data_IF_368726585058
#
_entry.id   IF_368726585058
#
_cell.length_a   1.000
_cell.length_b   1.000
_cell.length_c   1.000
_cell.angle_alpha   90.00
_cell.angle_beta   90.00
_cell.angle_gamma   90.00
#
_symmetry.space_group_name_H-M   'P 1'
#
loop_
_entity.id
_entity.type
_entity.pdbx_description
1 polymer ?
#
# COMPACT_ATOMS: atom_id res chain seq x y z
N UNK A 1 -6.36 -3.49 32.28
CA UNK A 1 -7.10 -2.46 31.71
C UNK A 1 -6.20 -1.67 32.61
N UNK A 2 -5.77 -0.24 32.13
CA UNK A 2 -5.08 0.63 32.80
C UNK A 2 -5.99 1.67 33.36
N UNK A 3 -5.45 1.22 34.49
CA UNK A 3 -6.48 2.43 35.77
C UNK A 3 -5.78 3.93 35.19
N UNK A 4 -6.72 4.80 34.93
CA UNK A 4 -6.55 6.48 34.41
C UNK A 4 -5.73 7.19 35.73
N UNK A 5 -4.58 7.68 35.24
CA UNK A 5 -3.80 8.18 36.49
C UNK A 5 -4.51 9.38 37.52
N UNK A 6 -5.56 9.59 36.44
CA UNK A 6 -6.53 10.48 37.05
C UNK A 6 -7.14 9.95 38.42
N UNK A 7 -7.46 8.85 38.68
CA UNK A 7 -8.08 8.17 39.25
C UNK A 7 -7.52 7.47 40.78
N UNK A 8 -6.27 7.85 40.53
CA UNK A 8 -5.25 7.60 41.74
C UNK A 8 -5.44 8.31 42.89
N UNK A 9 -5.40 7.85 44.10
CA UNK A 9 -4.66 8.76 45.39
C UNK A 9 -3.22 8.94 45.22
N UNK A 10 -3.33 10.44 45.59
CA UNK A 10 -2.02 10.92 45.49
C UNK A 10 -0.47 9.99 45.91
N UNK A 11 -0.81 9.26 47.04
CA UNK A 11 0.19 8.29 47.65
C UNK A 11 0.41 7.06 46.48
N UNK A 12 -0.73 6.77 46.01
CA UNK A 12 -0.61 5.51 44.49
C UNK A 12 -0.31 6.32 43.39
N UNK A 13 -0.13 7.42 43.33
CA UNK A 13 0.47 8.66 41.89
C UNK A 13 1.75 8.77 42.32
N UNK A 14 2.14 9.03 43.50
CA UNK A 14 3.83 9.16 43.98
C UNK A 14 4.54 7.58 43.87
N UNK A 15 3.69 6.83 44.33
CA UNK A 15 4.69 5.41 44.44
C UNK A 15 4.81 4.82 42.24
N UNK A 16 3.56 5.32 41.63
CA UNK A 16 3.72 4.69 40.51
C UNK A 16 5.10 5.69 39.48
N UNK A 17 5.06 7.18 40.20
CA UNK A 17 6.03 7.85 39.44
C UNK A 17 7.42 7.24 39.62
N UNK A 18 7.37 7.13 41.05
CA UNK A 18 8.81 6.58 41.53
C UNK A 18 9.14 5.28 40.90
N UNK A 19 8.28 4.37 40.42
CA UNK A 19 9.00 3.07 39.66
C UNK A 19 8.81 3.47 38.80
N UNK A 20 7.86 4.44 37.56
CA UNK A 20 8.19 4.43 36.13
C UNK A 20 9.52 5.46 36.04
N UNK A 21 9.99 6.36 37.01
CA UNK A 21 11.20 7.34 36.43
C UNK A 21 12.22 6.13 37.03
N UNK A 22 12.16 5.14 37.88
CA UNK A 22 13.35 4.42 38.42
C UNK A 22 13.58 3.41 36.98
N UNK A 23 12.42 3.04 36.32
CA UNK A 23 12.69 2.26 35.06
C UNK A 23 12.93 3.03 33.85
N UNK A 24 12.68 3.98 34.18
CA UNK A 24 13.46 5.51 32.85
C UNK A 24 14.97 4.94 32.85
N UNK A 25 15.15 5.31 33.94
CA UNK A 25 16.74 5.84 34.66
C UNK A 25 18.02 4.54 33.92
N UNK A 26 17.36 3.02 34.83
CA UNK A 26 17.52 2.32 34.42
C UNK A 26 17.82 2.17 32.69
N UNK A 27 16.95 2.30 32.29
CA UNK A 27 16.81 2.55 30.68
C UNK A 27 17.59 3.22 30.18
N UNK A 28 17.85 4.80 30.72
CA UNK A 28 19.07 5.45 30.32
C UNK A 28 20.34 5.09 30.38
N UNK A 29 20.35 4.44 31.46
CA UNK A 29 21.69 3.86 31.97
C UNK A 29 22.45 3.01 31.01
N UNK A 30 20.99 2.22 30.32
CA UNK A 30 22.18 1.52 29.54
C UNK A 30 22.64 2.41 28.35
N UNK A 31 22.53 3.33 28.14
CA UNK A 31 23.04 4.13 26.56
C UNK A 31 22.87 3.64 25.18
N UNK A 32 21.53 3.18 24.93
CA UNK A 32 21.24 2.43 23.98
C UNK A 32 20.85 3.58 22.64
N UNK A 33 21.79 3.33 21.95
CA UNK A 33 21.25 4.81 20.80
C UNK A 33 20.33 3.64 19.71
N UNK A 34 19.06 3.61 20.23
CA UNK A 34 17.88 3.12 18.76
C UNK A 34 17.38 3.72 18.21
N UNK A 35 17.53 3.66 17.25
CA UNK A 35 16.50 4.69 16.28
C UNK A 35 15.70 3.75 15.85
N UNK A 36 14.21 4.72 15.90
CA UNK A 36 12.91 3.97 15.92
C UNK A 36 12.16 4.65 15.26
N UNK A 37 12.91 5.57 14.02
CA UNK A 37 12.07 6.58 13.17
C UNK A 37 11.47 5.63 12.01
N UNK A 38 12.97 4.87 11.74
CA UNK A 38 11.70 3.70 10.70
C UNK A 38 12.58 2.33 10.72
N UNK A 39 11.61 1.25 10.11
CA UNK A 39 11.73 0.19 10.57
C UNK A 39 12.65 -0.31 9.32
N UNK A 40 13.75 -1.14 9.30
CA UNK A 40 14.55 -1.37 8.77
C UNK A 40 15.00 -3.10 8.79
N UNK A 41 14.93 -4.37 7.84
CA UNK A 41 15.69 -5.01 7.80
C UNK A 41 17.09 -4.90 8.43
N UNK A 42 17.12 -5.66 9.62
CA UNK A 42 18.53 -5.72 10.12
C UNK A 42 19.55 -6.61 9.48
N UNK A 43 21.01 -6.67 9.64
CA UNK A 43 22.19 -7.43 8.55
C UNK A 43 21.60 -8.55 8.67
N UNK A 44 21.14 -9.41 9.66
CA UNK A 44 20.56 -10.81 9.43
C UNK A 44 19.96 -11.30 8.60
N UNK A 45 18.97 -10.20 8.14
CA UNK A 45 17.51 -10.77 7.77
C UNK A 45 17.88 -10.52 6.04
N UNK A 46 18.76 -9.70 6.11
CA UNK A 46 19.32 -9.25 4.65
C UNK A 46 20.21 -10.63 3.66
N UNK A 47 21.51 -10.78 5.22
CA UNK A 47 22.17 -11.35 5.03
C UNK A 47 21.29 -13.46 4.30
N UNK A 48 20.31 -13.62 5.05
CA UNK A 48 19.63 -14.65 5.15
C UNK A 48 18.59 -14.56 3.86
N UNK A 49 18.98 -13.72 2.39
CA UNK A 49 18.44 -13.92 1.53
C UNK A 49 19.55 -13.23 0.48
N UNK A 50 20.49 -12.98 0.57
CA UNK A 50 21.90 -12.69 0.11
C UNK A 50 22.00 -13.42 -1.06
N UNK A 51 21.40 -14.33 -1.28
CA UNK A 51 21.92 -15.78 -2.44
C UNK A 51 21.37 -14.91 -3.79
N UNK A 52 20.05 -14.41 -3.40
CA UNK A 52 19.18 -13.68 -4.44
C UNK A 52 19.93 -12.93 -5.52
N UNK A 53 21.20 -12.37 -4.73
CA UNK A 53 22.18 -11.47 -5.83
C UNK A 53 22.99 -12.17 -6.71
N UNK A 54 23.12 -13.74 -6.30
CA UNK A 54 23.99 -14.80 -7.30
C UNK A 54 23.21 -15.61 -7.84
N UNK A 55 22.04 -15.68 -7.74
CA UNK A 55 21.33 -16.26 -8.71
C UNK A 55 21.63 -16.34 -10.35
N UNK A 56 21.66 -15.40 -10.89
CA UNK A 56 22.06 -14.64 -12.53
C UNK A 56 22.81 -14.78 -12.62
N UNK A 57 24.11 -15.65 -12.75
CA UNK A 57 25.43 -15.96 -12.95
C UNK A 57 25.78 -16.19 -14.68
N UNK A 58 24.51 -16.94 -14.97
CA UNK A 58 24.82 -17.52 -16.49
C UNK A 58 23.82 -16.77 -17.12
N UNK A 59 24.47 -16.67 -18.40
CA UNK A 59 23.37 -15.80 -19.73
C UNK A 59 21.97 -17.01 -19.55
N UNK A 60 22.05 -18.31 -19.25
CA UNK A 60 21.08 -19.22 -19.92
C UNK A 60 20.19 -19.28 -18.26
N UNK A 61 20.79 -18.21 -17.35
CA UNK A 61 19.34 -18.24 -16.30
C UNK A 61 18.77 -16.95 -16.55
N UNK A 62 18.70 -16.32 -17.10
CA UNK A 62 18.41 -14.98 -17.82
C UNK A 62 17.30 -15.35 -18.36
N UNK A 63 16.87 -16.35 -19.27
CA UNK A 63 15.86 -16.69 -20.05
C UNK A 63 14.45 -17.24 -19.13
N UNK A 64 13.52 -16.00 -19.71
CA UNK A 64 12.30 -16.16 -18.58
C UNK A 64 11.07 -16.03 -19.46
N UNK A 65 10.15 -17.14 -19.39
CA UNK A 65 8.92 -16.99 -20.29
C UNK A 65 9.47 -16.85 -21.90
N UNK A 66 9.74 -17.28 -22.31
CA UNK A 66 10.57 -17.40 -23.80
C UNK A 66 10.94 -16.22 -24.05
N UNK A 67 11.54 -15.61 -23.29
CA UNK A 67 12.45 -14.25 -23.60
C UNK A 67 13.93 -14.17 -22.72
N UNK A 68 14.86 -13.13 -23.32
CA UNK A 68 16.17 -12.65 -22.73
C UNK A 68 15.54 -11.41 -22.07
N UNK A 69 15.49 -11.70 -20.37
CA UNK A 69 15.37 -10.97 -19.43
C UNK A 69 16.62 -9.49 -19.54
N UNK A 70 17.51 -9.76 -20.04
CA UNK A 70 18.75 -8.28 -20.35
C UNK A 70 18.22 -7.43 -21.35
N UNK A 71 17.06 -7.81 -21.96
CA UNK A 71 16.67 -7.02 -23.42
C UNK A 71 15.65 -5.88 -22.53
N UNK A 72 15.44 -5.18 -23.05
CA UNK A 72 14.06 -3.97 -23.27
C UNK A 72 12.80 -5.06 -23.83
N UNK A 73 11.57 -4.33 -23.48
CA UNK A 73 10.47 -5.04 -23.73
C UNK A 73 9.41 -5.22 -22.65
N UNK A 74 8.13 -5.82 -22.63
CA UNK A 74 7.02 -6.26 -22.03
C UNK A 74 6.99 -5.12 -21.12
N UNK A 75 6.23 -3.99 -21.39
CA UNK A 75 6.05 -3.51 -20.34
C UNK A 75 5.16 -3.28 -19.49
N UNK A 76 4.12 -4.72 -19.29
CA UNK A 76 3.82 -5.42 -18.28
C UNK A 76 4.03 -5.85 -16.94
N UNK A 77 5.18 -5.95 -17.54
CA UNK A 77 5.85 -7.17 -16.95
C UNK A 77 6.03 -8.88 -17.05
N UNK A 78 7.38 -9.31 -16.57
CA UNK A 78 7.01 -10.79 -16.80
C UNK A 78 5.80 -11.83 -16.19
N UNK A 79 5.65 -12.59 -17.36
CA UNK A 79 3.91 -13.21 -17.26
C UNK A 79 4.33 -14.38 -15.91
N UNK A 80 5.67 -14.74 -15.49
CA UNK A 80 5.83 -15.64 -14.36
C UNK A 80 6.05 -14.63 -13.05
N UNK A 81 6.48 -13.16 -12.80
CA UNK A 81 6.15 -12.23 -11.98
C UNK A 81 4.62 -11.77 -11.70
N UNK A 82 4.06 -11.44 -12.42
CA UNK A 82 2.29 -11.42 -12.50
C UNK A 82 1.72 -12.50 -11.94
N UNK A 83 2.27 -13.69 -12.19
CA UNK A 83 1.57 -14.95 -11.64
C UNK A 83 2.05 -15.30 -10.15
N UNK A 84 2.97 -14.98 -10.06
CA UNK A 84 3.86 -15.05 -8.18
C UNK A 84 2.63 -13.74 -7.89
N UNK A 85 2.65 -12.60 -7.99
CA UNK A 85 1.98 -11.36 -7.27
C UNK A 85 0.47 -11.69 -7.62
N UNK A 86 -0.05 -12.58 -8.68
CA UNK A 86 -1.53 -12.58 -8.42
C UNK A 86 -1.98 -14.25 -7.17
N UNK A 87 -1.30 -14.72 -7.19
CA UNK A 87 -1.19 -15.71 -6.01
C UNK A 87 -1.02 -15.42 -4.86
N UNK A 88 0.23 -14.29 -4.19
CA UNK A 88 -0.01 -13.61 -3.36
C UNK A 88 -0.89 -12.45 -2.66
N UNK A 89 -1.86 -12.08 -3.89
CA UNK A 89 -3.18 -11.03 -3.60
C UNK A 89 -4.60 -11.48 -3.70
N UNK A 90 -4.31 -12.73 -4.47
CA UNK A 90 -5.17 -13.84 -4.54
C UNK A 90 -6.18 -13.11 -5.79
N UNK A 91 -5.42 -12.22 -6.59
CA UNK A 91 -5.99 -11.83 -8.16
C UNK A 91 -5.73 -12.62 -9.24
N UNK A 92 -6.17 -11.77 -10.51
CA UNK A 92 -6.31 -13.02 -11.36
C UNK A 92 -4.18 -12.23 -12.16
N UNK A 93 -3.70 -13.17 -13.16
CA UNK A 93 -2.38 -12.84 -13.55
C UNK A 93 -2.54 -11.34 -14.56
N UNK A 94 -3.99 -11.13 -15.64
CA UNK A 94 -3.84 -10.77 -16.21
C UNK A 94 -4.73 -8.76 -15.44
N UNK A 95 -4.45 -9.17 -13.90
CA UNK A 95 -5.55 -7.75 -13.15
C UNK A 95 -4.04 -7.14 -12.82
N UNK A 96 -2.44 -7.66 -13.13
CA UNK A 96 -1.31 -7.50 -12.30
C UNK A 96 -0.25 -6.48 -13.63
N UNK A 97 0.58 -5.74 -12.77
CA UNK A 97 1.73 -4.64 -13.71
C UNK A 97 2.39 -4.59 -12.97
N UNK A 98 3.95 -5.22 -13.76
CA UNK A 98 4.91 -5.55 -12.41
C UNK A 98 5.36 -4.27 -12.67
N UNK A 99 6.01 -3.59 -11.57
CA UNK A 99 6.66 -2.15 -11.59
C UNK A 99 8.13 -2.54 -11.39
N UNK A 100 9.02 -1.36 -10.69
CA UNK A 100 10.06 -1.30 -9.77
C UNK A 100 10.23 -1.40 -8.79
N UNK A 101 11.07 -1.32 -7.83
CA UNK A 101 11.96 -1.93 -6.38
C UNK A 101 10.60 -0.90 -5.52
N UNK A 102 9.26 -0.05 -5.71
CA UNK A 102 9.15 0.29 -4.82
C UNK A 102 7.43 0.84 -5.33
N UNK A 103 6.28 0.27 -4.36
CA UNK A 103 5.27 0.40 -4.83
C UNK A 103 4.61 1.75 -4.97
N UNK A 104 5.36 2.60 -3.53
CA UNK A 104 5.23 4.04 -3.99
C UNK A 104 5.13 5.23 -5.20
N UNK A 105 6.42 4.82 -5.32
CA UNK A 105 6.66 5.37 -7.01
C UNK A 105 5.37 4.64 -7.92
N UNK A 106 4.23 3.57 -7.80
CA UNK A 106 3.29 3.13 -8.66
C UNK A 106 2.22 3.88 -8.29
N UNK A 107 1.78 4.09 -7.32
CA UNK A 107 1.18 5.18 -6.14
C UNK A 107 1.08 6.22 -6.56
N UNK A 108 2.68 7.26 -6.75
CA UNK A 108 2.99 8.73 -7.42
C UNK A 108 2.12 8.38 -8.68
N UNK A 109 2.63 7.52 -9.64
CA UNK A 109 2.55 7.80 -10.87
C UNK A 109 0.96 7.46 -11.36
N UNK A 110 0.48 7.38 -10.74
CA UNK A 110 -0.84 7.07 -10.81
C UNK A 110 -1.54 8.12 -10.69
N UNK A 111 -1.69 8.89 -9.10
CA UNK A 111 -1.60 9.87 -8.81
C UNK A 111 -1.60 11.32 -9.90
N UNK A 112 -0.42 10.81 -9.98
CA UNK A 112 0.55 11.73 -11.51
C UNK A 112 -0.64 11.91 -12.78
N UNK A 113 -0.94 10.54 -13.03
CA UNK A 113 -1.57 10.33 -14.55
C UNK A 113 -3.16 10.97 -14.22
N UNK A 114 -3.78 10.61 -13.01
CA UNK A 114 -5.08 11.13 -12.72
C UNK A 114 -5.08 12.85 -12.81
N UNK A 115 -3.90 13.45 -12.33
CA UNK A 115 -4.09 14.80 -12.58
C UNK A 115 -3.45 15.41 -14.26
N UNK A 116 -2.66 14.22 -14.83
CA UNK A 116 -2.27 15.31 -15.62
C UNK A 116 -3.12 14.28 -17.09
N UNK A 117 -3.52 13.68 -17.04
CA UNK A 117 -4.36 13.01 -18.07
C UNK A 117 -5.90 12.53 -17.54
N UNK A 118 -6.10 12.46 -16.53
CA UNK A 118 -7.41 11.91 -16.13
C UNK A 118 -7.20 10.27 -15.87
N UNK A 119 -7.81 9.44 -15.03
CA UNK A 119 -8.42 7.43 -15.45
C UNK A 119 -9.36 7.40 -16.09
N UNK A 120 -9.57 6.14 -16.13
CA UNK A 120 -10.73 5.61 -17.16
C UNK A 120 -11.80 6.51 -17.43
N UNK A 121 -12.17 7.08 -15.77
CA UNK A 121 -13.72 7.16 -15.84
C UNK A 121 -13.57 8.68 -15.80
N UNK A 122 -12.57 9.35 -15.61
CA UNK A 122 -12.27 10.49 -15.85
C UNK A 122 -13.20 11.50 -16.97
N UNK A 123 -13.70 12.49 -16.19
CA UNK A 123 -14.18 13.91 -17.45
C UNK A 123 -13.40 14.66 -17.95
N UNK A 124 -12.36 15.02 -17.12
CA UNK A 124 -11.06 15.61 -17.15
C UNK A 124 -9.84 15.36 -16.85
N UNK A 125 -9.16 15.95 -16.87
CA UNK A 125 -7.63 15.87 -15.84
C UNK A 125 -8.01 16.27 -14.77
N UNK A 126 -7.22 15.41 -13.61
CA UNK A 126 -7.85 16.59 -12.47
C UNK A 126 -7.13 17.97 -12.33
N UNK A 127 -6.05 18.34 -12.51
CA UNK A 127 -5.74 19.80 -12.86
C UNK A 127 -6.48 20.30 -13.75
N UNK A 128 -8.13 20.35 -14.55
CA UNK A 128 -9.09 21.08 -14.77
C UNK A 128 -9.83 21.54 -13.45
N UNK A 129 -9.75 19.98 -12.62
CA UNK A 129 -11.05 20.82 -11.50
C UNK A 129 -10.82 21.92 -10.69
N UNK A 130 -12.20 22.51 -9.93
CA UNK A 130 -11.83 23.58 -9.52
C UNK A 130 -11.50 22.90 -8.30
N UNK A 131 -11.31 21.74 -7.79
CA UNK A 131 -11.34 21.09 -6.36
C UNK A 131 -11.25 19.49 -6.51
N UNK A 132 -10.10 19.17 -5.56
CA UNK A 132 -10.06 18.06 -5.69
C UNK A 132 -10.18 17.69 -4.14
N UNK A 133 -10.24 16.22 -3.58
CA UNK A 133 -10.83 15.86 -2.16
C UNK A 133 -9.90 14.25 -2.09
N UNK A 134 -9.68 14.23 -0.70
CA UNK A 134 -9.18 12.92 -0.42
C UNK A 134 -9.42 12.42 0.62
N UNK A 135 -9.71 11.01 0.98
CA UNK A 135 -9.61 10.99 2.16
C UNK A 135 -8.39 9.85 2.97
N UNK A 136 -8.13 10.61 3.96
CA UNK A 136 -7.22 10.26 4.65
C UNK A 136 -7.03 9.65 5.92
N UNK A 137 -7.25 8.06 5.99
CA UNK A 137 -7.82 7.64 7.38
C UNK A 137 -6.20 7.78 8.21
N UNK A 138 -6.60 8.23 9.38
CA UNK A 138 -5.87 9.11 10.04
C UNK A 138 -6.09 7.92 11.68
N UNK A 139 -4.63 7.54 12.23
CA UNK A 139 -3.23 7.57 11.95
C UNK A 139 -2.73 7.12 10.81
N UNK A 140 -2.28 7.77 9.61
CA UNK A 140 -1.83 6.81 8.51
C UNK A 140 -0.43 6.64 8.13
N UNK A 141 -0.03 6.26 6.80
CA UNK A 141 1.32 6.12 6.65
C UNK A 141 1.27 7.19 5.85
N UNK A 142 2.38 8.59 6.44
CA UNK A 142 2.95 9.95 6.20
C UNK A 142 2.91 10.22 4.77
N UNK A 143 3.66 8.57 4.19
CA UNK A 143 4.14 9.07 2.51
C UNK A 143 2.99 9.25 1.85
N UNK A 144 1.93 8.21 2.15
CA UNK A 144 0.96 8.86 1.12
C UNK A 144 0.22 10.10 1.22
N UNK A 145 -0.11 11.05 2.43
CA UNK A 145 -0.67 12.04 2.90
C UNK A 145 0.25 13.00 2.09
N UNK A 146 1.79 12.65 2.10
CA UNK A 146 2.40 13.62 1.03
C UNK A 146 2.27 13.81 -0.20
N UNK A 147 2.44 12.90 -0.64
CA UNK A 147 1.43 12.22 -2.17
C UNK A 147 0.70 13.44 -2.62
N UNK A 148 -0.34 12.90 -1.92
CA UNK A 148 -1.66 13.95 -1.84
C UNK A 148 -1.34 15.51 -1.66
N UNK A 149 -0.90 15.97 -0.74
CA UNK A 149 0.17 17.13 -0.81
C UNK A 149 0.77 17.92 -1.43
N UNK A 150 1.27 17.40 -1.39
CA UNK A 150 2.50 17.11 -3.08
C UNK A 150 1.43 17.84 -4.58
N UNK A 151 0.06 17.53 -4.51
CA UNK A 151 -0.81 18.17 -5.80
C UNK A 151 -1.29 18.85 -5.12
N UNK A 152 -1.44 18.97 -4.19
CA UNK A 152 -2.57 20.49 -3.68
C UNK A 152 -3.87 19.95 -3.32
N UNK A 153 -3.95 18.37 -3.54
CA UNK A 153 -5.05 17.73 -3.08
C UNK A 153 -5.44 18.17 -1.34
N UNK A 154 -7.21 18.86 -1.22
CA UNK A 154 -7.69 18.73 0.14
C UNK A 154 -8.04 17.68 0.89
N UNK A 155 -7.26 17.41 1.78
CA UNK A 155 -7.28 15.85 2.81
C UNK A 155 -8.56 16.46 3.51
N UNK A 156 -9.17 15.06 3.69
CA UNK A 156 -10.06 14.84 4.53
C UNK A 156 -9.58 13.48 5.54
N UNK A 157 -9.34 13.81 6.79
CA UNK A 157 -9.23 13.01 7.55
C UNK A 157 -10.52 12.33 8.29
N UNK A 158 -10.32 11.20 8.43
CA UNK A 158 -11.12 9.97 8.48
C UNK A 158 -10.16 9.27 9.68
N UNK A 159 -11.17 9.24 10.72
CA UNK A 159 -10.49 8.56 12.22
C UNK A 159 -10.85 7.22 11.56
N UNK A 160 -9.67 5.79 12.98
CA UNK A 160 -9.39 4.85 12.42
C UNK A 160 -10.02 3.94 13.74
N UNK A 161 -10.95 3.25 13.62
CA UNK A 161 -11.35 2.21 14.59
C UNK A 161 -10.47 1.07 14.48
N UNK A 162 -10.45 -0.02 15.88
CA UNK A 162 -9.82 -0.66 15.80
C UNK A 162 -10.05 -2.09 14.43
N UNK A 163 -11.16 -2.29 13.89
CA UNK A 163 -11.17 -2.37 12.52
C UNK A 163 -11.18 -2.14 11.06
N UNK A 164 -10.50 -0.90 11.08
CA UNK A 164 -10.78 -0.23 10.01
C UNK A 164 -10.98 1.23 10.11
N UNK A 165 -11.55 2.09 8.68
CA UNK A 165 -11.25 3.48 8.63
C UNK A 165 -12.85 3.58 9.06
N UNK A 166 -13.50 4.82 9.69
CA UNK A 166 -14.77 5.07 10.54
C UNK A 166 -15.38 4.86 9.24
N UNK A 167 -16.58 3.73 8.46
CA UNK A 167 -17.09 4.11 7.75
C UNK A 167 -18.49 4.54 7.07
N UNK A 168 -18.83 4.50 8.46
CA UNK A 168 -20.33 5.71 8.43
C UNK A 168 -19.92 6.93 7.61
N UNK A 169 -19.26 7.73 8.37
CA UNK A 169 -18.30 9.00 7.86
C UNK A 169 -17.86 8.69 6.52
N UNK A 170 -16.69 7.78 5.72
CA UNK A 170 -16.60 7.34 4.40
C UNK A 170 -17.96 7.53 3.53
N UNK A 171 -18.82 6.69 4.20
CA UNK A 171 -20.07 6.10 3.48
C UNK A 171 -20.45 7.95 2.84
N UNK A 172 -20.63 8.62 3.59
CA UNK A 172 -21.18 10.06 3.41
C UNK A 172 -20.34 11.07 2.41
N UNK A 173 -18.99 10.99 2.82
CA UNK A 173 -18.25 11.82 2.31
C UNK A 173 -17.75 11.79 0.75
N UNK A 174 -18.26 10.50 0.40
CA UNK A 174 -17.83 9.77 -1.05
C UNK A 174 -18.97 10.36 -1.51
N UNK A 175 -20.14 11.06 -0.98
CA UNK A 175 -21.67 11.39 -2.03
C UNK A 175 -20.65 12.89 -2.35
N UNK A 176 -19.89 13.79 -1.75
CA UNK A 176 -19.46 14.75 -2.90
C UNK A 176 -18.59 14.85 -3.72
N UNK A 177 -19.26 14.96 -5.21
CA UNK A 177 -18.14 14.19 -6.22
C UNK A 177 -16.50 15.19 -6.48
N UNK A 178 -16.11 16.12 -5.74
CA UNK A 178 -14.94 16.51 -5.34
C UNK A 178 -14.27 15.40 -4.71
N UNK A 179 -14.57 14.60 -3.95
CA UNK A 179 -13.78 13.17 -2.95
C UNK A 179 -13.46 12.28 -4.26
N UNK A 180 -12.56 12.10 -5.06
CA UNK A 180 -11.60 11.60 -5.69
C UNK A 180 -11.01 10.41 -5.28
N UNK A 181 -10.47 9.96 -3.88
CA UNK A 181 -10.14 8.96 -3.72
C UNK A 181 -10.19 8.57 -2.01
N UNK A 182 -9.66 7.24 -1.54
CA UNK A 182 -9.43 6.69 -0.56
C UNK A 182 -7.43 6.40 -0.33
N UNK A 183 -6.68 6.74 0.61
CA UNK A 183 -5.66 5.84 1.11
C UNK A 183 -6.06 4.73 1.79
N UNK A 184 -5.44 3.48 1.32
CA UNK A 184 -5.87 2.20 2.57
C UNK A 184 -4.73 1.44 2.56
N UNK A 185 -4.43 1.20 3.66
CA UNK A 185 -3.53 0.03 4.16
C UNK A 185 -3.86 -0.98 4.90
N UNK A 186 -4.38 -2.06 4.61
CA UNK A 186 -5.70 -3.19 5.12
C UNK A 186 -5.12 -3.80 6.24
N UNK A 187 -4.01 -4.63 5.90
CA UNK A 187 -3.80 -5.17 6.28
C UNK A 187 -2.65 -4.71 7.66
N UNK A 188 -2.28 -4.94 8.85
CA UNK A 188 -0.93 -4.17 9.87
C UNK A 188 -0.49 -2.91 9.53
N UNK A 189 -1.77 -1.75 9.58
CA UNK A 189 -1.93 -0.41 9.05
C UNK A 189 -0.90 0.42 9.63
N UNK A 190 0.03 0.88 9.24
CA UNK A 190 1.33 2.23 9.64
C UNK A 190 0.15 3.35 10.09
N UNK A 191 0.83 3.73 11.45
CA UNK A 191 1.24 3.08 12.66
C UNK A 191 0.67 1.91 13.36
N UNK A 192 -0.99 2.24 13.12
CA UNK A 192 -1.35 1.49 14.18
C UNK A 192 -1.32 -0.62 14.58
N UNK A 193 -0.96 -0.60 13.30
CA UNK A 193 -1.29 -2.12 13.55
C UNK A 193 -2.49 -2.76 12.87
N UNK A 194 -3.23 -2.21 12.98
CA UNK A 194 -4.55 -2.30 12.41
C UNK A 194 -4.96 -3.00 11.56
N UNK A 195 -6.06 -4.19 11.33
CA UNK A 195 -6.17 -5.08 10.44
C UNK A 195 -7.18 -4.40 10.35
N UNK A 196 -7.87 -4.91 8.87
CA UNK A 196 -9.42 -4.23 8.06
C UNK A 196 -10.35 -5.67 8.33
N UNK A 197 -11.57 -5.55 9.25
CA UNK A 197 -12.24 -6.58 9.25
C UNK A 197 -13.24 -6.62 8.12
N UNK A 198 -13.26 -8.03 7.46
CA UNK A 198 -14.02 -8.77 6.85
C UNK A 198 -15.38 -7.66 5.99
N UNK A 199 -16.15 -7.27 7.38
CA UNK A 199 -16.88 -6.48 6.97
C UNK A 199 -16.60 -4.81 6.59
N UNK A 200 -15.63 -4.42 7.44
CA UNK A 200 -14.88 -3.06 6.50
C UNK A 200 -14.77 -3.06 5.39
N UNK A 201 -13.96 -4.30 5.03
CA UNK A 201 -13.44 -4.45 3.62
C UNK A 201 -14.57 -4.81 2.88
N UNK A 202 -15.81 -5.45 3.09
CA UNK A 202 -16.82 -5.36 1.98
C UNK A 202 -17.92 -4.25 1.91
N UNK A 203 -17.80 -3.19 3.19
CA UNK A 203 -18.44 -1.82 2.68
C UNK A 203 -17.10 -1.04 2.24
N UNK A 204 -16.28 -1.26 1.96
CA UNK A 204 -15.13 -0.54 0.90
C UNK A 204 -15.86 -0.86 -0.27
N UNK A 205 -15.62 -2.25 -0.61
CA UNK A 205 -15.86 -2.50 -1.90
C UNK A 205 -17.30 -2.08 -2.44
N UNK A 206 -18.66 -2.25 -1.49
CA UNK A 206 -19.78 -1.70 -2.19
C UNK A 206 -19.98 -0.18 -1.52
N UNK A 207 -19.04 0.89 -1.65
CA UNK A 207 -19.08 2.13 -1.96
C UNK A 207 -20.01 2.49 -2.64
N UNK A 208 -20.27 3.71 -2.86
CA UNK A 208 -21.35 4.25 -3.53
C UNK A 208 -20.64 5.88 -4.16
N UNK A 209 -19.56 6.00 -4.60
CA UNK A 209 -18.90 7.02 -4.64
C UNK A 209 -20.23 8.51 -5.43
N UNK A 210 -20.30 9.46 -5.49
CA UNK A 210 -20.71 10.19 -6.40
C UNK A 210 -19.71 10.55 -7.90
N UNK A 211 -18.26 10.48 -7.86
CA UNK A 211 -17.44 10.57 -8.65
C UNK A 211 -17.02 9.33 -9.47
N UNK A 212 -17.21 9.71 -10.81
CA UNK A 212 -17.39 8.30 -11.48
C UNK A 212 -15.56 7.72 -11.75
N UNK A 213 -15.15 8.36 -10.96
CA UNK A 213 -12.97 8.34 -11.18
C UNK A 213 -13.00 8.23 -10.00
N UNK A 214 -13.96 7.91 -9.29
CA UNK A 214 -12.93 7.73 -7.21
C UNK A 214 -12.45 6.57 -7.36
N UNK A 215 -11.21 6.75 -6.81
CA UNK A 215 -9.80 5.99 -6.76
C UNK A 215 -9.56 5.10 -5.45
N UNK A 216 -9.83 4.00 -5.35
CA UNK A 216 -9.39 3.03 -3.89
C UNK A 216 -7.90 2.81 -4.20
N UNK A 217 -6.92 3.73 -3.41
CA UNK A 217 -5.27 2.91 -3.64
C UNK A 217 -5.34 2.17 -2.02
N UNK A 218 -5.48 0.80 -2.95
CA UNK A 218 -5.47 -0.36 -1.67
C UNK A 218 -3.54 -0.92 -1.59
N UNK A 219 -2.99 -0.12 0.03
CA UNK A 219 -1.52 -0.92 -0.51
C UNK A 219 -1.25 -1.54 0.79
N UNK A 220 -1.24 -2.75 0.13
CA UNK A 220 -1.35 -3.94 1.05
C UNK A 220 0.47 -4.65 0.79
N UNK A 221 0.82 -3.36 1.33
CA UNK A 221 2.57 -3.79 1.77
C UNK A 221 2.66 -4.77 2.53
N UNK A 222 1.65 -5.71 3.57
CA UNK A 222 2.06 -6.66 4.25
C UNK A 222 0.99 -7.87 3.52
N UNK A 223 0.71 -7.95 2.59
CA UNK A 223 -0.15 -8.71 2.24
C UNK A 223 0.42 -10.49 2.49
N UNK A 224 1.41 -10.58 2.56
CA UNK A 224 2.15 -12.07 3.51
C UNK A 224 2.51 -12.12 4.71
N UNK A 225 2.35 -11.20 5.65
CA UNK A 225 2.94 -11.01 6.94
C UNK A 225 1.83 -11.68 7.91
N UNK A 226 2.57 -12.04 8.81
CA UNK A 226 2.17 -13.17 10.22
C UNK A 226 2.95 -13.08 11.04
N UNK A 227 2.83 -12.25 11.74
CA UNK A 227 3.57 -11.80 13.57
C UNK A 227 3.05 -12.96 14.23
N UNK A 228 1.94 -13.43 14.45
CA UNK A 228 1.35 -14.06 15.71
C UNK A 228 0.33 -15.35 15.10
N UNK A 229 0.30 -16.66 14.95
CA UNK A 229 -0.51 -17.86 15.05
C UNK A 229 -0.36 -17.84 13.39
N UNK A 230 -1.66 -18.61 12.78
CA UNK A 230 -1.18 -19.22 11.44
C UNK A 230 -1.65 -18.04 10.39
N UNK A 231 -0.79 -18.32 8.94
CA UNK A 231 -1.24 -17.32 7.90
C UNK A 231 -2.89 -17.34 7.72
N UNK A 232 -3.25 -16.44 8.14
CA UNK A 232 -5.01 -15.44 7.16
C UNK A 232 -5.04 -15.13 5.92
N UNK A 233 -5.28 -15.64 5.23
CA UNK A 233 -6.02 -14.93 4.04
C UNK A 233 -6.83 -13.32 4.00
N UNK A 234 -6.36 -12.58 3.86
CA UNK A 234 -6.66 -11.80 3.47
C UNK A 234 -7.87 -11.44 2.11
N UNK A 235 -9.14 -10.93 2.12
CA UNK A 235 -10.10 -10.97 1.02
C UNK A 235 -9.25 -9.88 -0.15
N UNK A 236 -9.64 -10.67 -1.54
CA UNK A 236 -9.25 -10.11 -2.89
C UNK A 236 -10.44 -8.66 -2.92
N UNK A 237 -9.94 -7.78 -3.04
CA UNK A 237 -10.44 -6.52 -2.98
C UNK A 237 -11.10 -6.03 -4.37
N UNK A 238 -10.25 -6.77 -5.57
CA UNK A 238 -10.60 -6.55 -6.91
C UNK A 238 -12.09 -7.29 -7.17
N UNK A 239 -11.54 -8.89 -6.44
CA UNK A 239 -13.00 -9.44 -7.06
C UNK A 239 -13.97 -9.05 -5.54
N UNK A 240 -14.25 -8.49 -4.85
CA UNK A 240 -15.29 -7.85 -4.06
C UNK A 240 -15.97 -6.29 -4.54
N UNK A 241 -14.99 -5.66 -5.21
CA UNK A 241 -15.38 -4.61 -5.60
C UNK A 241 -16.12 -5.09 -7.05
N UNK A 242 -15.42 -6.29 -8.04
CA UNK A 242 -16.25 -6.18 -9.11
C UNK A 242 -17.53 -6.88 -8.49
N UNK A 243 -17.96 -7.88 -7.94
CA UNK A 243 -19.04 -8.58 -6.96
C UNK A 243 -19.80 -7.09 -6.71
N UNK A 244 -19.59 -6.30 -6.40
CA UNK A 244 -20.28 -4.40 -5.26
C UNK A 244 -20.67 -3.89 -6.59
N UNK A 245 -20.33 -4.50 -7.60
CA UNK A 245 -20.60 -3.42 -9.47
C UNK A 245 -19.54 -2.46 -9.47
N UNK A 246 -18.69 -2.31 -8.97
CA UNK A 246 -17.46 -1.23 -8.46
C UNK A 246 -15.86 -2.00 -9.20
N UNK A 247 -15.80 -2.59 -10.54
CA UNK A 247 -15.07 -3.33 -10.66
C UNK A 247 -13.34 -2.42 -11.27
N UNK A 248 -13.97 -0.95 -11.44
CA UNK A 248 -12.97 -0.16 -11.83
C UNK A 248 -12.26 0.88 -10.73
N UNK A 249 -12.88 0.66 -9.64
CA UNK A 249 -12.14 1.69 -8.13
C UNK A 249 -11.56 1.26 -7.79
N UNK A 250 -10.59 0.48 -7.28
CA UNK A 250 -9.71 -0.26 -7.04
C UNK A 250 -8.41 -0.46 -7.55
N UNK A 251 -7.21 0.50 -7.07
CA UNK A 251 -5.85 0.16 -7.43
C UNK A 251 -5.37 -0.77 -6.63
N UNK A 252 -4.56 -1.69 -6.60
CA UNK A 252 -3.95 -2.22 -5.33
C UNK A 252 -2.50 -2.29 -5.54
N UNK A 253 -1.74 -2.09 -4.67
CA UNK A 253 -0.40 -1.92 -4.36
C UNK A 253 0.13 -3.01 -3.43
N UNK A 254 1.21 -3.95 -4.06
CA UNK A 254 2.06 -4.14 -2.84
C UNK A 254 3.76 -4.68 -3.64
N UNK A 255 4.45 -4.64 -2.88
CA UNK A 255 6.12 -5.44 -3.21
C UNK A 255 6.81 -5.78 -2.03
N UNK A 256 7.72 -6.78 -2.87
CA UNK A 256 8.77 -7.56 -2.11
C UNK A 256 9.79 -6.79 -0.98
N UNK A 257 9.75 -5.46 -1.07
CA UNK A 257 10.47 -4.42 -0.28
C UNK A 257 10.34 -4.70 1.14
N UNK A 258 9.15 -5.52 1.70
CA UNK A 258 9.13 -5.75 3.14
C UNK A 258 9.64 -7.68 3.36
N UNK A 259 9.71 -8.13 2.33
CA UNK A 259 9.89 -9.56 2.03
C UNK A 259 11.23 -10.38 2.01
N UNK A 260 11.72 -9.48 0.95
CA UNK A 260 13.35 -9.68 0.51
C UNK A 260 14.38 -8.69 0.64
N UNK A 261 14.80 -7.98 -0.52
CA UNK A 261 15.60 -7.21 -0.73
C UNK A 261 14.86 -5.96 -0.64
N UNK A 262 15.10 -4.61 0.36
CA UNK A 262 13.92 -3.37 0.04
C UNK A 262 14.66 -2.54 -1.21
N UNK A 263 16.22 -2.82 -0.94
CA UNK A 263 17.15 -2.17 -2.62
C UNK A 263 16.71 -2.59 -3.82
N UNK A 264 16.50 -3.85 -3.98
CA UNK A 264 16.44 -4.24 -5.64
C UNK A 264 15.05 -5.27 -5.47
N UNK A 265 14.14 -4.82 -4.94
CA UNK A 265 13.38 -5.65 -5.12
C UNK A 265 11.97 -5.61 -6.84
N UNK A 266 10.62 -5.87 -6.71
CA UNK A 266 9.81 -5.65 -7.43
C UNK A 266 8.86 -4.91 -6.61
N UNK A 267 7.75 -4.13 -7.93
CA UNK A 267 6.48 -4.24 -6.83
C UNK A 267 5.84 -4.47 -8.12
N UNK A 268 3.91 -4.09 -7.24
CA UNK A 268 3.04 -4.77 -8.28
C UNK A 268 1.80 -3.80 -8.20
N UNK A 269 0.92 -3.56 -9.41
CA UNK A 269 -0.23 -2.90 -9.60
C UNK A 269 -1.10 -3.79 -9.67
N UNK A 270 -2.04 -3.79 -8.96
CA UNK A 270 -3.05 -5.16 -9.32
C UNK A 270 -4.57 -4.03 -9.47
N UNK A 271 -5.23 -4.28 -10.92
CA UNK A 271 -6.55 -3.57 -10.90
C UNK A 271 -7.75 -4.54 -12.50
N UNK A 272 -8.33 -4.25 -12.49
CA UNK A 272 -8.91 -4.13 -13.63
C UNK A 272 -8.59 -4.46 -14.77
N UNK A 273 -8.89 -5.24 -15.60
CA UNK A 273 -8.28 -5.12 -16.78
C UNK A 273 -8.29 -4.08 -17.77
N UNK A 274 -9.62 -2.91 -17.58
CA UNK A 274 -9.62 -1.85 -18.23
C UNK A 274 -8.40 -0.72 -17.77
N UNK A 275 -8.63 -0.93 -16.57
CA UNK A 275 -7.95 0.74 -15.48
C UNK A 275 -6.43 0.10 -16.54
N UNK A 276 -5.84 -1.21 -16.38
CA UNK A 276 -4.75 -1.72 -16.84
C UNK A 276 -4.78 -1.13 -17.91
N UNK A 277 -5.68 -1.61 -18.89
CA UNK A 277 -5.30 -1.12 -20.52
C UNK A 277 -5.32 0.29 -20.85
N UNK A 278 -5.53 1.20 -20.11
CA UNK A 278 -5.94 2.49 -19.84
C UNK A 278 -4.59 2.70 -18.84
N UNK A 279 -3.94 2.20 -17.96
CA UNK A 279 -2.51 2.59 -17.60
C UNK A 279 -1.08 2.41 -18.34
N UNK A 280 -1.62 1.19 -18.67
CA UNK A 280 -0.17 0.97 -20.06
C UNK A 280 -0.22 1.81 -21.02
N UNK A 281 -1.17 2.48 -21.46
CA UNK A 281 -1.19 3.49 -22.96
C UNK A 281 0.06 4.64 -22.56
N UNK A 282 -0.39 5.08 -21.05
CA UNK A 282 -0.09 6.13 -20.23
C UNK A 282 1.48 5.70 -20.23
N UNK A 283 1.62 5.04 -19.35
CA UNK A 283 2.89 4.23 -18.91
C UNK A 283 3.65 3.98 -20.72
N UNK A 284 3.30 3.51 -21.61
CA UNK A 284 3.97 3.44 -22.85
C UNK A 284 5.05 4.45 -23.34
N UNK A 285 4.20 5.38 -23.15
CA UNK A 285 4.93 6.93 -23.44
C UNK A 285 5.63 7.62 -22.41
N UNK A 286 5.75 6.73 -21.12
CA UNK A 286 6.06 6.79 -20.26
C UNK A 286 7.97 6.19 -20.40
N UNK A 287 7.56 5.15 -20.77
CA UNK A 287 8.87 3.78 -20.34
C UNK A 287 8.46 3.08 -21.73
N UNK A 288 9.74 1.64 -21.81
CA UNK A 288 9.45 0.30 -22.44
C UNK A 288 9.34 -0.32 -21.87
N UNK A 289 9.86 -0.46 -20.36
CA UNK A 289 9.28 -1.81 -19.50
C UNK A 289 10.34 -1.26 -17.95
N UNK A 290 10.26 -2.05 -17.14
CA UNK A 290 10.84 -1.97 -15.85
C UNK A 290 11.39 -3.27 -15.86
N UNK A 291 12.80 -3.34 -15.06
CA UNK A 291 13.74 -3.63 -14.77
C UNK A 291 13.51 -5.82 -14.49
N UNK A 292 13.57 -6.19 -15.92
CA UNK A 292 12.78 -7.41 -16.05
C UNK A 292 14.01 -8.40 -15.10
N UNK A 293 15.47 -7.78 -14.62
CA UNK A 293 16.26 -8.97 -14.44
C UNK A 293 16.31 -8.87 -12.87
N UNK A 294 15.28 -7.89 -12.18
CA UNK A 294 15.07 -7.89 -10.50
C UNK A 294 13.36 -8.44 -10.67
N UNK A 295 12.95 -9.19 -12.15
CA UNK A 295 11.48 -9.87 -11.78
C UNK A 295 12.15 -11.11 -12.25
N UNK A 296 13.15 -11.36 -12.67
CA UNK A 296 13.17 -13.00 -12.48
C UNK A 296 14.08 -13.15 -11.47
#
# INVERSE_FOLDING_TARGET
>A
MTTAYRSLSPEALRREYAEVSARFDALRELGLALNMARGKPGKAQLDAVSDILTILHDPVQCQADGMDVRNYGQLSGLPSAKKLFAELLGCRAEECFIGGSASLTLMYDTIAKAYTHGLLHSEAPWSRLDKVKWLCPAPGYDRHFKITESFGVEMITVPMTPTGPDMDLVETLVRDPAVKGMWCVPKYSNPDGIVYSAETVRRIAALKPAAPDFLLMWDNAYCVHEFEGPFVPFDDILTLCREAGNPDMVFEYASTSKITLPGAGISVMAASTANLAYMEKLMDIQMISYDKVNQL
#
